data_IF_102784446613
#
_entry.id   IF_102784446613
#
_cell.length_a   1.000
_cell.length_b   1.000
_cell.length_c   1.000
_cell.angle_alpha   90.00
_cell.angle_beta   90.00
_cell.angle_gamma   90.00
#
_symmetry.space_group_name_H-M   'P 1'
#
loop_
_entity.id
_entity.type
_entity.pdbx_description
1 polymer ?
#
# COMPACT_ATOMS: atom_id res chain seq x y z
N UNK A 1 -18.29 -16.27 22.65
CA UNK A 1 -16.93 -16.40 22.81
C UNK A 1 -16.26 -14.38 22.37
N UNK A 2 -16.29 -13.93 21.42
CA UNK A 2 -16.30 -12.39 20.85
C UNK A 2 -17.30 -11.83 22.04
N UNK A 3 -18.75 -12.22 21.98
CA UNK A 3 -19.65 -11.27 23.05
C UNK A 3 -19.19 -11.24 24.20
N UNK A 4 -17.88 -11.83 25.01
CA UNK A 4 -17.93 -11.86 26.13
C UNK A 4 -16.54 -11.05 27.16
N UNK A 5 -15.80 -11.49 26.08
CA UNK A 5 -14.56 -10.73 26.04
C UNK A 5 -13.67 -10.74 24.65
N UNK A 6 -13.90 -9.37 24.23
CA UNK A 6 -13.11 -9.59 23.06
C UNK A 6 -11.03 -9.75 22.77
N UNK A 7 -10.72 -8.80 23.95
CA UNK A 7 -9.32 -8.69 23.86
C UNK A 7 -8.47 -10.22 23.91
N UNK A 8 -8.79 -11.10 25.40
CA UNK A 8 -8.30 -12.09 25.45
C UNK A 8 -9.12 -13.50 24.42
N UNK A 9 -10.00 -13.47 23.59
CA UNK A 9 -10.56 -14.88 22.84
C UNK A 9 -10.35 -14.44 21.70
N UNK A 10 -9.75 -13.21 21.31
CA UNK A 10 -9.18 -12.87 19.76
C UNK A 10 -7.69 -13.53 19.61
N UNK A 11 -6.67 -14.22 20.26
CA UNK A 11 -6.00 -14.96 19.92
C UNK A 11 -6.37 -16.23 19.53
N UNK A 12 -7.09 -16.65 20.41
CA UNK A 12 -7.97 -17.92 20.03
C UNK A 12 -8.95 -18.26 18.97
N UNK A 13 -9.81 -17.14 18.77
CA UNK A 13 -10.38 -17.11 17.57
C UNK A 13 -9.85 -16.79 16.57
N UNK A 14 -8.56 -16.12 16.50
CA UNK A 14 -7.76 -16.67 15.16
C UNK A 14 -7.17 -17.92 15.40
N UNK A 15 -6.75 -18.41 15.83
CA UNK A 15 -6.11 -19.55 15.98
C UNK A 15 -7.44 -20.62 14.93
N UNK A 16 -8.38 -20.37 15.86
CA UNK A 16 -9.26 -21.58 15.32
C UNK A 16 -9.37 -21.20 13.80
N UNK A 17 -9.93 -20.13 13.72
CA UNK A 17 -10.21 -19.31 12.13
C UNK A 17 -8.95 -20.07 11.00
N UNK A 18 -8.12 -19.84 11.71
CA UNK A 18 -6.88 -20.23 10.97
C UNK A 18 -6.73 -22.26 10.59
N UNK A 19 -7.38 -22.67 11.55
CA UNK A 19 -7.01 -23.97 11.54
C UNK A 19 -8.30 -24.51 10.54
N UNK A 20 -9.58 -23.95 10.75
CA UNK A 20 -10.66 -23.95 10.28
C UNK A 20 -11.39 -23.10 8.95
N UNK A 21 -10.12 -22.77 8.29
CA UNK A 21 -10.85 -21.88 7.08
C UNK A 21 -11.35 -22.79 6.12
N UNK A 22 -11.03 -23.93 5.61
CA UNK A 22 -11.05 -24.59 4.61
C UNK A 22 -12.48 -25.10 4.81
N UNK A 23 -13.23 -25.46 6.22
CA UNK A 23 -14.34 -26.26 6.35
C UNK A 23 -15.44 -24.44 6.56
N UNK A 24 -14.60 -23.75 6.75
CA UNK A 24 -15.68 -22.37 7.38
C UNK A 24 -15.70 -21.47 6.24
N UNK A 25 -14.73 -21.56 5.14
CA UNK A 25 -14.67 -20.89 4.34
C UNK A 25 -14.06 -19.37 4.86
N UNK A 26 -12.84 -18.51 4.22
CA UNK A 26 -12.83 -17.87 4.49
C UNK A 26 -13.79 -15.84 4.17
N UNK A 27 -14.32 -16.35 3.41
CA UNK A 27 -15.58 -14.92 3.30
C UNK A 27 -16.36 -15.35 4.59
N UNK A 28 -16.50 -15.98 4.95
CA UNK A 28 -17.71 -16.44 5.65
C UNK A 28 -16.96 -16.06 7.42
N UNK A 29 -15.47 -16.31 7.69
CA UNK A 29 -14.82 -15.81 8.60
C UNK A 29 -14.45 -14.18 8.69
N UNK A 30 -14.19 -13.45 7.17
CA UNK A 30 -14.16 -12.26 6.76
C UNK A 30 -15.61 -11.44 7.96
N UNK A 31 -16.61 -11.69 7.30
CA UNK A 31 -17.74 -11.42 7.33
C UNK A 31 -18.26 -11.33 9.07
N UNK A 32 -17.80 -12.29 9.68
CA UNK A 32 -17.57 -12.71 11.06
C UNK A 32 -17.12 -11.76 11.80
N UNK A 33 -15.40 -11.74 11.57
CA UNK A 33 -14.39 -10.63 12.48
C UNK A 33 -14.96 -9.40 11.49
N UNK A 34 -15.95 -8.56 10.68
CA UNK A 34 -15.81 -7.24 10.53
C UNK A 34 -17.05 -6.93 10.96
N UNK A 35 -18.24 -8.12 11.46
CA UNK A 35 -19.90 -8.02 12.48
C UNK A 35 -19.32 -7.52 13.42
N UNK A 36 -18.47 -8.02 14.04
CA UNK A 36 -17.41 -7.71 15.38
C UNK A 36 -16.56 -6.25 15.70
N UNK A 37 -16.86 -5.98 14.30
CA UNK A 37 -15.53 -4.64 13.82
C UNK A 37 -14.11 -4.59 14.68
N UNK A 38 -13.67 -6.01 14.61
CA UNK A 38 -12.36 -6.33 14.95
C UNK A 38 -11.59 -6.57 13.76
N UNK A 39 -10.69 -5.45 13.62
CA UNK A 39 -10.20 -5.15 12.78
C UNK A 39 -8.58 -6.15 13.33
N UNK A 40 -8.41 -5.67 14.18
CA UNK A 40 -6.64 -6.50 14.62
C UNK A 40 -7.05 -8.18 14.62
N UNK A 41 -7.84 -8.68 14.95
CA UNK A 41 -8.34 -10.11 14.37
C UNK A 41 -8.34 -10.12 12.79
N UNK A 42 -9.18 -9.26 12.16
CA UNK A 42 -9.01 -9.92 11.00
C UNK A 42 -7.90 -9.19 10.01
N UNK A 43 -6.60 -8.74 10.84
CA UNK A 43 -5.31 -8.73 10.09
C UNK A 43 -4.60 -10.04 10.65
N UNK A 44 -4.44 -10.39 11.82
CA UNK A 44 -3.81 -11.77 12.10
C UNK A 44 -4.47 -12.74 11.42
N UNK A 45 -5.58 -12.79 11.26
CA UNK A 45 -5.84 -14.51 10.55
C UNK A 45 -5.89 -14.20 8.98
N UNK A 46 -6.20 -12.85 8.50
CA UNK A 46 -5.78 -12.63 6.96
C UNK A 46 -4.26 -12.80 6.89
N UNK A 47 -3.43 -12.75 7.46
CA UNK A 47 -1.77 -12.44 7.69
C UNK A 47 -1.37 -13.96 7.48
N UNK A 48 -2.18 -14.73 7.89
CA UNK A 48 -1.83 -16.34 7.94
C UNK A 48 -2.14 -17.20 6.71
N UNK A 49 -3.15 -16.34 5.68
CA UNK A 49 -3.60 -16.96 4.22
C UNK A 49 -3.07 -16.21 3.48
N UNK A 50 -2.97 -14.91 3.67
CA UNK A 50 -2.81 -13.98 2.50
C UNK A 50 -1.47 -14.18 1.41
N UNK A 51 -0.51 -14.83 2.14
CA UNK A 51 0.78 -15.50 1.00
C UNK A 51 0.37 -16.35 0.51
N UNK A 52 -0.92 -17.54 0.58
CA UNK A 52 -1.12 -18.81 0.08
C UNK A 52 -2.30 -18.49 -0.91
N UNK A 53 -3.10 -17.31 -0.20
CA UNK A 53 -4.18 -17.23 -1.00
C UNK A 53 -4.11 -16.05 -2.42
N UNK A 54 -4.85 -16.92 -3.43
CA UNK A 54 -4.57 -16.02 -4.43
C UNK A 54 -5.75 -14.93 -5.05
N UNK A 55 -6.69 -14.74 -3.97
CA UNK A 55 -8.32 -14.17 -3.97
C UNK A 55 -7.85 -12.55 -3.92
N UNK A 56 -8.29 -11.89 -4.97
CA UNK A 56 -7.97 -10.22 -4.52
C UNK A 56 -8.99 -10.07 -3.72
N UNK A 57 -9.85 -10.27 -2.73
CA UNK A 57 -10.73 -9.97 -2.06
C UNK A 57 -10.01 -9.80 -0.52
N UNK A 58 -9.35 -11.01 -0.79
CA UNK A 58 -9.06 -11.76 0.92
C UNK A 58 -7.27 -10.46 0.85
N UNK A 59 -6.63 -10.12 -0.38
CA UNK A 59 -5.70 -9.74 -0.31
C UNK A 59 -5.86 -7.76 0.14
N UNK A 60 -7.03 -7.69 -0.22
CA UNK A 60 -7.77 -6.35 -0.34
C UNK A 60 -8.66 -5.40 1.04
N UNK A 61 -9.05 -7.21 1.80
CA UNK A 61 -9.02 -6.80 3.01
C UNK A 61 -8.63 -6.90 4.05
N UNK A 62 -6.87 -7.25 3.51
CA UNK A 62 -6.07 -7.55 4.39
C UNK A 62 -5.32 -6.06 4.33
N UNK A 63 -5.18 -5.60 3.36
CA UNK A 63 -4.93 -4.15 3.25
C UNK A 63 -5.93 -3.58 4.20
N UNK A 64 -6.83 -3.33 4.37
CA UNK A 64 -7.76 -2.87 4.72
C UNK A 64 -7.60 -3.32 6.31
N UNK A 65 -7.23 -4.03 6.80
CA UNK A 65 -7.40 -4.49 8.50
C UNK A 65 -6.11 -3.93 8.47
N UNK A 66 -5.24 -3.70 8.21
CA UNK A 66 -4.05 -3.25 8.04
C UNK A 66 -3.29 -1.82 8.12
N UNK A 67 -4.23 -1.40 6.93
CA UNK A 67 -4.19 0.20 7.52
C UNK A 67 -5.22 0.51 8.40
N UNK A 68 -5.88 -0.16 9.22
CA UNK A 68 -6.50 0.05 10.54
C UNK A 68 -6.04 0.09 11.42
N UNK A 69 -5.11 -0.77 11.43
CA UNK A 69 -4.00 -1.26 12.56
C UNK A 69 -2.81 -0.25 12.77
N UNK A 70 -2.77 0.19 11.78
CA UNK A 70 -1.86 1.05 11.69
C UNK A 70 -0.27 -0.08 11.28
N UNK A 71 -0.60 -0.92 10.52
CA UNK A 71 0.40 -1.48 10.27
C UNK A 71 0.96 -1.33 8.97
N UNK A 72 1.61 -0.23 8.52
CA UNK A 72 2.50 -0.09 7.60
C UNK A 72 2.91 -0.72 6.58
N UNK A 73 4.15 -1.50 7.40
CA UNK A 73 4.75 -2.43 6.81
C UNK A 73 4.46 -3.85 6.52
N UNK A 74 3.41 -4.19 6.80
CA UNK A 74 2.50 -5.16 5.72
C UNK A 74 2.30 -4.93 4.75
N UNK A 75 1.02 -3.36 4.95
CA UNK A 75 0.94 -2.79 3.59
C UNK A 75 2.03 -2.57 2.44
N UNK A 76 2.69 -2.03 2.77
CA UNK A 76 4.26 -2.06 2.08
C UNK A 76 4.59 -2.93 1.19
N UNK A 77 4.73 -4.15 2.31
CA UNK A 77 5.16 -5.74 1.72
C UNK A 77 4.15 -6.01 1.00
N UNK A 78 2.78 -6.52 1.12
CA UNK A 78 1.79 -6.87 -0.12
C UNK A 78 2.08 -6.21 -0.76
N UNK A 79 1.57 -4.69 -1.19
CA UNK A 79 1.93 -3.79 -2.48
C UNK A 79 2.74 -4.30 -2.93
N UNK A 80 4.19 -4.74 -2.81
CA UNK A 80 5.13 -4.58 -3.19
C UNK A 80 5.38 -6.80 -3.48
N UNK A 81 4.78 -7.21 -2.87
CA UNK A 81 5.29 -8.92 -3.23
C UNK A 81 3.88 -9.14 -3.61
N UNK A 82 2.40 -8.85 -3.45
CA UNK A 82 1.34 -9.61 -4.02
C UNK A 82 0.96 -8.45 -5.79
N UNK A 83 0.52 -9.56 -6.45
CA UNK A 83 -0.17 -8.93 -7.46
C UNK A 83 -1.95 -9.82 -7.82
N UNK A 84 -2.41 -10.07 -6.45
CA UNK A 84 -3.55 -10.56 -6.64
C UNK A 84 -4.45 -9.61 -6.15
N UNK A 85 -4.30 -8.34 -6.06
CA UNK A 85 -5.03 -7.50 -5.66
C UNK A 85 -5.34 -6.43 -6.89
N UNK A 86 -6.60 -5.89 -6.91
CA UNK A 86 -7.21 -4.67 -7.80
C UNK A 86 -6.31 -3.42 -7.32
N UNK A 87 -5.32 -3.00 -8.47
CA UNK A 87 -4.66 -1.85 -8.49
C UNK A 87 -5.44 -0.61 -8.01
N UNK A 88 -6.12 -0.40 -8.80
CA UNK A 88 -6.81 1.18 -8.55
C UNK A 88 -7.68 0.99 -7.26
N UNK A 89 -8.77 -0.27 -7.03
CA UNK A 89 -9.21 -0.11 -6.03
C UNK A 89 -8.39 0.08 -4.23
N UNK A 90 -6.99 -0.59 -4.99
CA UNK A 90 -6.60 -0.22 -3.46
C UNK A 90 -5.56 1.35 -3.81
N UNK A 91 -5.30 1.73 -4.60
CA UNK A 91 -4.94 3.32 -5.20
C UNK A 91 -6.02 4.16 -4.28
N UNK A 92 -7.18 3.74 -5.01
CA UNK A 92 -8.35 4.67 -4.39
C UNK A 92 -8.03 4.34 -2.73
N UNK A 93 -8.46 3.62 -2.10
CA UNK A 93 -8.47 3.57 -0.75
C UNK A 93 -7.30 3.81 -0.04
N UNK A 94 -5.62 4.08 -0.64
CA UNK A 94 -4.87 4.41 -0.11
C UNK A 94 -4.92 6.03 -0.25
N UNK A 95 -5.21 6.37 -0.93
CA UNK A 95 -5.27 8.34 -1.08
C UNK A 95 -6.67 8.21 -0.31
N UNK A 96 -7.51 7.44 -0.10
CA UNK A 96 -8.57 8.29 0.75
C UNK A 96 -7.91 7.79 2.31
N UNK A 97 -6.79 6.83 2.67
CA UNK A 97 -6.59 6.48 3.79
C UNK A 97 -5.58 7.61 4.45
N UNK A 98 -4.68 8.31 3.12
CA UNK A 98 -3.88 9.29 3.98
C UNK A 98 -3.17 8.85 4.92
N UNK A 99 -2.26 7.90 4.30
CA UNK A 99 -1.63 7.09 5.60
C UNK A 99 0.04 7.99 6.33
N UNK A 100 0.13 8.09 6.75
CA UNK A 100 1.84 8.47 7.62
C UNK A 100 2.79 8.52 6.74
N UNK A 101 2.28 6.66 6.14
CA UNK A 101 3.66 6.84 5.05
C UNK A 101 3.18 6.29 3.62
N UNK A 102 3.56 7.25 2.62
CA UNK A 102 3.25 7.01 0.95
C UNK A 102 4.14 5.80 0.68
N UNK A 103 4.65 5.31 1.10
CA UNK A 103 6.17 4.56 0.60
C UNK A 103 5.23 3.01 -0.37
N UNK A 104 3.51 2.95 0.45
CA UNK A 104 2.96 1.60 0.05
C UNK A 104 2.07 2.23 -1.20
N UNK A 105 1.69 3.33 -0.97
CA UNK A 105 0.93 4.13 -2.53
C UNK A 105 1.89 4.38 -3.68
N UNK A 106 3.22 4.66 -3.30
CA UNK A 106 4.32 4.71 -4.01
C UNK A 106 4.49 3.52 -4.63
N UNK A 107 4.77 2.64 -4.30
CA UNK A 107 5.05 1.05 -4.70
C UNK A 107 3.48 0.59 -5.79
N UNK A 108 2.46 0.47 -5.32
CA UNK A 108 0.86 0.43 -6.59
C UNK A 108 1.60 1.30 -7.44
N UNK A 109 1.81 2.62 -7.29
CA UNK A 109 1.62 3.41 -8.38
C UNK A 109 2.88 3.07 -9.54
N UNK A 110 4.09 3.13 -8.68
CA UNK A 110 5.19 2.47 -9.63
C UNK A 110 5.16 0.87 -10.21
N UNK A 111 4.27 0.14 -10.09
CA UNK A 111 4.03 -1.13 -10.53
C UNK A 111 3.15 -1.46 -11.29
N UNK A 112 2.07 -0.27 -11.63
CA UNK A 112 0.95 -0.37 -12.22
C UNK A 112 1.06 0.70 -13.24
N UNK A 113 2.22 1.40 -13.16
CA UNK A 113 1.96 2.73 -14.43
C UNK A 113 1.50 4.19 -13.95
N UNK A 114 0.85 4.32 -12.74
CA UNK A 114 0.14 5.34 -12.37
C UNK A 114 1.12 6.50 -11.66
N UNK A 115 2.55 6.35 -11.96
CA UNK A 115 3.29 7.61 -11.75
C UNK A 115 2.44 8.90 -11.68
N UNK A 116 1.92 9.35 -12.99
CA UNK A 116 1.48 10.53 -13.15
C UNK A 116 0.42 10.66 -12.22
N UNK A 117 -0.51 10.38 -11.63
CA UNK A 117 -1.84 10.15 -10.56
C UNK A 117 -1.20 10.03 -9.42
N UNK A 118 0.05 9.88 -9.57
CA UNK A 118 0.63 9.68 -7.91
C UNK A 118 1.69 11.20 -7.61
N UNK A 119 2.02 11.37 -8.33
CA UNK A 119 2.72 12.68 -8.18
C UNK A 119 1.69 14.00 -8.04
N UNK A 120 0.35 13.55 -9.03
CA UNK A 120 -0.60 15.08 -8.84
C UNK A 120 -1.02 15.14 -7.59
N UNK A 121 -1.12 13.83 -6.79
CA UNK A 121 -1.72 13.35 -5.55
C UNK A 121 -1.07 13.69 -4.49
N UNK A 122 0.69 13.46 -4.47
CA UNK A 122 1.99 14.16 -3.51
C UNK A 122 1.62 15.65 -3.66
N UNK A 123 2.02 15.93 -5.13
CA UNK A 123 2.00 17.57 -4.78
C UNK A 123 0.57 18.38 -4.26
N UNK A 124 -0.60 17.84 -4.76
CA UNK A 124 -1.88 18.38 -3.97
C UNK A 124 -1.66 18.37 -2.54
N UNK A 125 -1.16 17.47 -1.91
CA UNK A 125 -0.68 17.05 -0.68
C UNK A 125 0.48 17.72 0.32
N UNK A 126 1.59 19.02 -0.57
CA UNK A 126 2.31 19.31 -0.68
C UNK A 126 3.63 17.92 0.35
N UNK A 127 3.54 17.04 -0.65
CA UNK A 127 4.23 15.96 -0.22
C UNK A 127 5.78 15.83 -0.97
N UNK A 128 6.00 16.63 -1.39
CA UNK A 128 7.46 16.87 -2.21
C UNK A 128 8.65 15.82 -1.69
N UNK A 129 9.35 15.81 -0.57
CA UNK A 129 9.90 14.75 -0.17
C UNK A 129 9.78 13.26 0.04
N UNK A 130 7.93 12.99 -0.41
CA UNK A 130 8.29 11.75 -1.18
C UNK A 130 8.31 11.64 -2.19
N UNK A 131 8.61 12.19 -3.04
CA UNK A 131 8.45 12.66 -4.88
C UNK A 131 9.81 12.34 -4.42
N UNK A 132 11.10 13.03 -3.72
CA UNK A 132 12.27 13.00 -3.93
C UNK A 132 12.83 11.70 -3.63
N UNK A 133 12.22 10.79 -2.41
CA UNK A 133 12.45 9.56 -1.60
C UNK A 133 11.94 8.97 -2.60
N UNK A 134 11.11 8.64 -3.89
CA UNK A 134 10.30 7.58 -4.72
C UNK A 134 11.49 7.47 -5.64
N UNK A 135 11.85 8.74 -6.24
CA UNK A 135 13.19 8.52 -7.38
C UNK A 135 14.60 8.07 -6.69
N UNK A 136 14.76 8.96 -5.45
CA UNK A 136 16.00 8.65 -5.14
C UNK A 136 16.04 6.79 -4.45
N UNK A 137 15.31 6.42 -3.95
CA UNK A 137 14.81 5.49 -3.53
C UNK A 137 14.20 3.94 -3.90
N UNK A 138 13.05 4.19 -4.65
CA UNK A 138 12.38 3.28 -5.11
C UNK A 138 12.69 2.94 -6.67
N UNK A 139 12.98 4.28 -7.26
CA UNK A 139 13.36 3.99 -9.22
C UNK A 139 14.03 4.95 -9.60
N UNK A 140 15.04 5.38 -9.76
CA UNK A 140 15.82 6.54 -10.50
C UNK A 140 15.57 6.81 -11.98
N UNK A 141 15.40 5.42 -12.69
CA UNK A 141 14.89 5.05 -13.94
C UNK A 141 13.84 5.72 -13.85
N UNK A 142 12.51 5.83 -13.13
CA UNK A 142 11.57 6.96 -13.27
C UNK A 142 11.41 7.86 -13.81
N UNK A 143 12.34 8.98 -13.06
CA UNK A 143 12.88 10.18 -13.12
C UNK A 143 12.25 10.94 -14.41
N UNK A 144 12.45 10.30 -15.52
CA UNK A 144 12.11 11.22 -16.71
C UNK A 144 10.29 11.64 -16.87
N UNK A 145 9.42 10.55 -16.15
CA UNK A 145 7.81 10.14 -16.14
C UNK A 145 7.64 11.16 -15.16
N UNK A 146 8.70 11.16 -13.74
CA UNK A 146 8.07 11.89 -12.60
C UNK A 146 8.28 13.28 -12.91
N UNK A 147 9.12 13.79 -13.74
CA UNK A 147 9.79 15.01 -14.35
C UNK A 147 8.22 15.57 -14.92
N UNK A 148 8.37 14.60 -16.09
CA UNK A 148 7.35 15.00 -16.78
C UNK A 148 5.78 15.34 -16.19
N UNK A 149 5.37 14.20 -15.25
CA UNK A 149 3.83 14.75 -14.36
C UNK A 149 4.55 16.01 -13.68
N UNK A 150 5.44 16.44 -13.19
CA UNK A 150 5.59 17.70 -12.09
C UNK A 150 5.58 18.75 -13.32
N UNK A 151 5.82 19.10 -14.10
CA UNK A 151 6.09 19.89 -15.11
C UNK A 151 4.22 19.80 -16.11
N UNK A 152 3.36 18.95 -15.90
CA UNK A 152 2.02 19.00 -16.26
C UNK A 152 1.39 19.91 -15.31
N UNK A 153 1.96 19.55 -13.90
CA UNK A 153 1.17 20.30 -12.67
C UNK A 153 1.64 22.11 -12.27
N UNK A 154 2.59 22.14 -12.95
CA UNK A 154 3.40 23.76 -12.77
C UNK A 154 4.10 23.65 -11.66
N UNK A 155 4.45 22.67 -11.64
CA UNK A 155 5.72 22.32 -10.34
C UNK A 155 7.42 23.59 -10.78
N UNK A 156 7.49 23.81 -9.34
CA UNK A 156 8.33 25.05 -9.62
C UNK A 156 9.54 24.27 -10.05
N UNK A 157 10.69 24.97 -11.25
CA UNK A 157 11.54 24.04 -11.71
C UNK A 157 13.09 24.08 -11.07
N UNK A 158 12.66 25.08 -9.41
CA UNK A 158 13.93 24.76 -8.56
C UNK A 158 13.31 23.31 -8.27
N UNK A 159 12.40 23.02 -8.11
CA UNK A 159 12.35 21.30 -6.96
C UNK A 159 12.45 20.48 -8.51
N UNK A 160 12.28 20.33 -9.71
CA UNK A 160 12.91 19.29 -10.76
C UNK A 160 14.21 19.70 -10.98
N UNK A 161 14.89 21.04 -10.75
CA UNK A 161 16.45 21.31 -10.64
C UNK A 161 16.99 20.20 -9.41
N UNK A 162 16.42 20.69 -8.15
CA UNK A 162 16.97 19.97 -6.67
C UNK A 162 16.93 18.41 -6.96
N UNK A 163 15.42 17.91 -7.98
CA UNK A 163 15.51 16.45 -7.84
C UNK A 163 16.35 15.87 -8.91
N UNK A 164 16.79 16.72 -9.75
CA UNK A 164 17.76 16.19 -11.13
C UNK A 164 18.99 16.09 -10.18
N UNK A 165 19.49 17.34 -9.57
CA UNK A 165 20.88 16.92 -8.78
C UNK A 165 21.33 16.31 -7.93
N UNK A 166 20.04 15.67 -7.31
CA UNK A 166 20.00 14.95 -5.82
C UNK A 166 20.25 13.83 -6.24
N UNK A 167 19.45 13.56 -7.47
CA UNK A 167 19.45 12.01 -8.09
C UNK A 167 20.91 11.87 -8.76
N UNK A 168 21.44 13.04 -9.20
CA UNK A 168 22.73 12.85 -10.25
C UNK A 168 24.01 12.22 -9.76
N UNK A 169 23.93 11.10 -9.01
CA UNK A 169 25.23 10.44 -8.35
C UNK A 169 24.62 8.70 -8.69
N UNK A 170 23.36 8.56 -9.48
CA UNK A 170 22.89 7.43 -9.03
C UNK A 170 22.02 6.59 -10.62
N UNK A 171 21.93 7.22 -11.31
CA UNK A 171 21.75 6.77 -13.02
C UNK A 171 23.22 7.42 -13.91
N UNK A 172 23.27 6.46 -14.74
CA UNK A 172 23.88 6.84 -16.04
C UNK A 172 23.07 8.02 -16.85
N UNK A 173 24.01 8.93 -17.20
CA UNK A 173 23.30 10.15 -18.17
C UNK A 173 23.13 10.03 -19.57
N UNK A 174 23.11 8.68 -19.79
CA UNK A 174 22.98 8.03 -20.96
C UNK A 174 20.85 8.55 -21.67
N UNK A 175 20.34 7.95 -20.85
CA UNK A 175 19.04 7.81 -20.82
C UNK A 175 18.30 9.48 -20.95
N UNK A 176 19.29 10.44 -20.36
CA UNK A 176 18.80 12.04 -20.65
C UNK A 176 18.56 12.50 -22.07
N UNK A 177 19.23 11.62 -22.90
CA UNK A 177 19.76 12.12 -24.47
C UNK A 177 18.17 11.55 -25.57
#
# INVERSE_FOLDING_TARGET
MLQANIRQNLQICVQIATKYHEQLTTKSLIELFESFKTYEGLFYFLGSIVNFSQDSEVHFKYIQAACKTGQIKEVERICRESNCYNAERVKNFLKEAKLPDQLPLIIVCDRFDFVHDLVLYLYRNSLQKYIEIYVQKVNPSRLPVVVGGLLDVDCAEDIIKNLILVVRGQFSTDELV
#
